data_IF_541972433797
#
_entry.id   IF_541972433797
#
_cell.length_a   1.000
_cell.length_b   1.000
_cell.length_c   1.000
_cell.angle_alpha   90.00
_cell.angle_beta   90.00
_cell.angle_gamma   90.00
#
_symmetry.space_group_name_H-M   'P 1'
#
loop_
_entity.id
_entity.type
_entity.pdbx_description
1 polymer ?
#
# COMPACT_ATOMS: atom_id res chain seq x y z
N UNK A 1 -9.52 -1.91 -21.67
CA UNK A 1 -10.10 -2.53 -19.85
C UNK A 1 -9.17 -3.05 -19.37
N UNK A 2 -9.13 -4.50 -20.32
CA UNK A 2 -8.46 -5.58 -19.54
C UNK A 2 -6.83 -5.78 -19.05
N UNK A 3 -6.23 -4.47 -20.46
CA UNK A 3 -4.63 -4.65 -19.97
C UNK A 3 -4.51 -3.57 -18.77
N UNK A 4 -4.79 -2.59 -18.40
CA UNK A 4 -4.96 -1.41 -17.48
C UNK A 4 -5.68 -2.30 -15.82
N UNK A 5 -6.36 -3.27 -15.86
CA UNK A 5 -6.55 -4.09 -14.87
C UNK A 5 -5.30 -4.83 -14.49
N UNK A 6 -4.38 -5.88 -16.08
CA UNK A 6 -3.42 -6.58 -15.41
C UNK A 6 -2.64 -5.65 -14.97
N UNK A 7 -2.36 -4.71 -15.51
CA UNK A 7 -1.18 -3.37 -15.29
C UNK A 7 -1.20 -3.01 -13.43
N UNK A 8 -2.51 -2.26 -13.13
CA UNK A 8 -3.05 -1.73 -11.76
C UNK A 8 -2.58 -3.41 -10.60
N UNK A 9 -2.67 -4.50 -11.15
CA UNK A 9 -3.10 -5.95 -10.25
C UNK A 9 -0.84 -5.81 -10.41
N UNK A 10 -0.48 -5.53 -10.97
CA UNK A 10 1.39 -6.28 -10.41
C UNK A 10 2.00 -4.82 -9.88
N UNK A 11 1.38 -3.46 -9.79
CA UNK A 11 1.45 -2.22 -9.34
C UNK A 11 1.01 -3.12 -7.46
N UNK A 12 -0.13 -3.44 -7.63
CA UNK A 12 -0.71 -4.16 -6.29
C UNK A 12 0.01 -4.91 -5.46
N UNK A 13 0.57 -5.82 -6.17
CA UNK A 13 1.44 -6.77 -5.93
C UNK A 13 2.71 -5.80 -5.54
N UNK A 14 3.19 -5.56 -6.36
CA UNK A 14 4.89 -3.92 -6.18
C UNK A 14 4.74 -4.05 -4.75
N UNK A 15 3.39 -3.38 -4.38
CA UNK A 15 3.14 -2.57 -3.16
C UNK A 15 3.04 -3.73 -1.96
N UNK A 16 2.60 -4.81 -2.28
CA UNK A 16 2.45 -6.06 -1.39
C UNK A 16 3.84 -6.21 -0.70
N UNK A 17 4.88 -6.65 -2.17
CA UNK A 17 6.05 -7.05 -1.80
C UNK A 17 7.43 -6.07 -1.36
N UNK A 18 7.04 -4.80 -1.26
CA UNK A 18 7.54 -3.42 -0.56
C UNK A 18 7.61 -3.74 0.75
N UNK A 19 5.49 -3.35 0.83
CA UNK A 19 5.62 -3.59 2.24
C UNK A 19 6.00 -4.93 3.24
N UNK A 20 5.98 -6.11 2.73
CA UNK A 20 6.61 -7.28 3.13
C UNK A 20 7.76 -7.15 3.84
N UNK A 21 9.05 -6.31 3.02
CA UNK A 21 9.93 -5.83 3.06
C UNK A 21 10.43 -4.82 3.88
N UNK A 22 9.47 -4.24 4.63
CA UNK A 22 9.85 -2.67 5.26
C UNK A 22 9.77 -3.25 6.75
N UNK A 23 11.16 -2.44 7.01
CA UNK A 23 11.57 -2.81 8.55
C UNK A 23 10.34 -1.94 9.62
N UNK A 24 9.60 -1.12 8.91
CA UNK A 24 9.34 -0.10 10.07
C UNK A 24 9.83 0.53 10.95
N UNK A 25 10.62 0.99 10.56
CA UNK A 25 11.98 2.42 10.92
C UNK A 25 11.81 3.33 9.98
N UNK A 26 11.71 5.09 10.89
CA UNK A 26 11.80 6.09 10.08
C UNK A 26 13.11 6.14 8.81
N UNK A 27 12.53 6.32 7.50
CA UNK A 27 13.27 6.21 6.38
C UNK A 27 13.26 4.82 5.78
N UNK A 28 12.41 4.36 6.04
CA UNK A 28 12.67 2.87 5.29
C UNK A 28 12.59 3.17 3.67
N UNK A 29 13.35 2.38 3.09
CA UNK A 29 13.21 2.74 1.84
C UNK A 29 12.09 1.87 0.94
N UNK A 30 12.02 0.24 1.77
CA UNK A 30 10.77 -0.22 1.00
C UNK A 30 9.92 0.31 1.40
N UNK A 31 8.81 0.91 2.85
CA UNK A 31 7.96 1.97 2.80
C UNK A 31 7.64 2.76 2.03
N UNK A 32 8.89 3.75 1.96
CA UNK A 32 8.88 4.90 0.92
C UNK A 32 8.39 4.79 -0.66
N UNK A 33 8.74 3.20 -1.03
CA UNK A 33 8.59 2.58 -2.49
C UNK A 33 7.48 2.07 -2.24
N UNK A 34 6.59 1.56 -1.32
CA UNK A 34 5.27 1.24 -1.31
C UNK A 34 4.23 2.01 -1.31
N UNK A 35 4.29 3.18 -0.93
CA UNK A 35 4.07 4.64 -0.33
C UNK A 35 4.08 5.36 -2.42
N UNK A 36 5.25 4.89 -2.97
CA UNK A 36 5.71 5.91 -3.78
C UNK A 36 4.65 5.19 -4.96
N UNK A 37 4.31 3.90 -5.26
CA UNK A 37 3.62 2.91 -5.67
C UNK A 37 1.86 2.96 -5.88
N UNK A 38 1.27 3.28 -4.54
CA UNK A 38 0.33 3.53 -4.42
C UNK A 38 -0.17 4.37 -4.38
N UNK A 39 0.41 5.52 -4.39
CA UNK A 39 -0.06 7.01 -5.02
C UNK A 39 -0.67 7.09 -6.03
N UNK A 40 -2.09 7.66 -6.56
CA UNK A 40 -2.75 7.88 -7.61
C UNK A 40 -1.74 8.57 -8.22
N UNK A 41 -1.84 8.01 -9.52
CA UNK A 41 -1.14 8.67 -11.14
C UNK A 41 -2.51 10.15 -10.76
N UNK A 42 -2.62 11.62 -10.93
CA UNK A 42 -2.96 12.37 -11.53
C UNK A 42 -4.12 12.32 -11.82
N UNK A 43 -4.48 12.43 -10.34
CA UNK A 43 -6.48 12.57 -9.63
C UNK A 43 -7.24 11.54 -9.98
N UNK A 44 -7.06 10.03 -10.57
CA UNK A 44 -7.56 9.11 -10.30
C UNK A 44 -8.42 8.70 -8.95
N UNK A 45 -8.94 9.84 -8.79
CA UNK A 45 -10.28 9.70 -7.79
C UNK A 45 -11.15 8.40 -8.47
N UNK A 46 -11.52 7.62 -7.58
CA UNK A 46 -12.19 6.63 -7.79
C UNK A 46 -11.72 5.34 -7.74
N UNK A 47 -10.81 5.07 -7.57
CA UNK A 47 -10.12 3.64 -6.71
C UNK A 47 -10.03 3.72 -5.63
N UNK A 48 -11.10 3.60 -4.83
CA UNK A 48 -10.87 3.10 -3.65
C UNK A 48 -10.38 2.10 -3.10
N UNK A 49 -10.04 0.89 -3.69
CA UNK A 49 -8.69 -0.06 -2.96
C UNK A 49 -7.39 0.28 -3.01
N UNK A 50 -6.65 1.38 -3.92
CA UNK A 50 -5.54 2.08 -4.21
C UNK A 50 -5.47 3.23 -3.28
N UNK A 51 -6.25 4.30 -3.33
CA UNK A 51 -6.48 5.11 -2.76
C UNK A 51 -6.54 4.23 -0.64
N UNK A 52 -7.22 3.45 -0.52
CA UNK A 52 -7.00 3.01 0.78
C UNK A 52 -6.07 2.21 1.29
N UNK A 53 -5.14 1.54 0.49
CA UNK A 53 -3.96 1.50 0.20
C UNK A 53 -3.00 2.81 0.84
N UNK A 54 -2.77 3.44 -0.39
CA UNK A 54 -1.76 4.85 -0.07
C UNK A 54 -2.52 5.42 1.17
N UNK A 55 -3.37 5.76 1.91
CA UNK A 55 -3.95 6.12 3.09
C UNK A 55 -3.58 5.42 3.97
N UNK A 56 -3.00 4.26 4.50
CA UNK A 56 -2.97 3.19 5.36
C UNK A 56 -1.22 3.00 5.16
N UNK A 57 -1.05 3.37 4.65
CA UNK A 57 0.78 3.21 4.26
C UNK A 57 0.79 4.66 5.08
N UNK A 58 0.10 5.97 4.30
CA UNK A 58 0.58 7.50 4.82
C UNK A 58 0.67 7.02 6.32
N UNK A 59 -0.30 6.48 6.98
CA UNK A 59 -1.05 6.70 8.41
C UNK A 59 0.22 6.06 9.21
N UNK A 60 0.78 4.31 8.53
CA UNK A 60 1.91 4.04 9.17
C UNK A 60 2.89 4.99 9.36
N UNK A 61 3.45 5.33 8.50
CA UNK A 61 5.02 5.90 7.75
C UNK A 61 4.62 7.26 9.17
N UNK A 62 3.38 7.88 9.06
CA UNK A 62 3.65 9.36 9.86
C UNK A 62 3.84 8.30 11.46
N UNK A 63 2.96 7.37 11.81
CA UNK A 63 2.96 6.79 12.94
C UNK A 63 4.48 6.39 13.61
N UNK A 64 5.34 6.20 12.61
CA UNK A 64 6.90 5.55 13.14
C UNK A 64 7.65 6.84 13.03
N UNK A 65 7.27 7.66 12.27
CA UNK A 65 8.15 9.27 12.24
C UNK A 65 7.91 9.71 14.11
N UNK A 66 6.82 9.55 14.04
CA UNK A 66 5.61 10.19 15.29
C UNK A 66 6.43 9.54 17.15
N UNK A 67 7.27 8.22 16.47
CA UNK A 67 7.70 6.97 17.29
C UNK A 67 6.35 6.27 18.02
N UNK A 68 5.56 6.27 17.62
CA UNK A 68 4.47 5.13 18.20
C UNK A 68 4.73 4.32 18.82
N UNK A 69 4.23 3.54 19.76
CA UNK A 69 4.95 1.71 20.21
C UNK A 69 4.19 0.77 19.53
N UNK A 70 5.05 -0.21 19.40
CA UNK A 70 5.44 -1.37 18.49
C UNK A 70 3.93 -1.84 18.56
N UNK A 71 2.83 -1.66 19.24
CA UNK A 71 1.24 -2.58 18.81
C UNK A 71 0.75 -1.48 17.82
N UNK A 72 1.11 -0.32 18.26
CA UNK A 72 0.54 0.66 17.28
C UNK A 72 0.70 0.05 15.80
N UNK A 73 2.21 0.20 15.97
CA UNK A 73 3.13 -0.04 14.52
C UNK A 73 2.07 -0.91 13.81
N UNK A 74 2.23 -2.61 14.45
CA UNK A 74 2.16 -3.38 14.21
C UNK A 74 0.64 -3.72 13.51
N UNK A 75 -0.15 -2.93 13.96
CA UNK A 75 -1.72 -2.83 14.18
C UNK A 75 -1.75 -2.02 12.79
N UNK A 76 -0.81 -0.75 12.64
CA UNK A 76 -1.18 0.06 11.11
C UNK A 76 -0.11 -0.90 9.87
N UNK A 77 0.88 -1.74 10.36
CA UNK A 77 0.96 -2.34 9.57
C UNK A 77 0.54 -3.55 8.13
N UNK A 78 -0.45 -4.30 9.40
CA UNK A 78 -1.06 -5.17 9.09
C UNK A 78 -2.28 -4.60 8.53
N UNK A 79 -2.93 -3.41 8.67
CA UNK A 79 -4.09 -2.91 8.07
C UNK A 79 -3.38 -2.11 6.13
N UNK A 80 -2.21 -1.74 6.20
CA UNK A 80 -1.65 -1.32 5.13
C UNK A 80 -1.32 -2.97 4.13
N UNK A 81 -0.96 -3.90 4.81
CA UNK A 81 -0.66 -5.06 3.95
C UNK A 81 -2.62 -5.75 3.48
N UNK A 82 -2.92 -6.08 4.32
CA UNK A 82 -4.64 -6.07 3.97
C UNK A 82 -5.06 -5.66 2.91
N UNK A 83 -5.17 -4.35 3.18
CA UNK A 83 -5.24 -3.39 2.21
C UNK A 83 -4.59 -3.41 0.49
N UNK A 84 -3.72 -3.75 0.24
CA UNK A 84 -2.51 -3.99 -0.51
C UNK A 84 -2.80 -5.36 -1.21
N UNK A 85 -3.53 -6.16 -0.63
CA UNK A 85 -3.94 -7.79 -0.80
C UNK A 85 -5.21 -7.42 -1.51
N UNK A 86 -6.10 -7.35 -0.78
CA UNK A 86 -7.74 -6.44 -1.32
C UNK A 86 -7.68 -6.38 -2.41
N UNK A 87 -6.29 -5.00 -2.74
CA UNK A 87 -6.57 -4.15 -4.13
C UNK A 87 -5.87 -5.54 -5.29
N UNK A 88 -5.07 -5.64 -5.20
CA UNK A 88 -4.48 -7.18 -5.72
C UNK A 88 -5.47 -8.18 -6.23
N UNK A 89 -6.55 -8.54 -5.03
CA UNK A 89 -7.68 -9.34 -5.66
C UNK A 89 -8.77 -8.90 -6.09
N UNK A 90 -8.71 -7.58 -5.57
CA UNK A 90 -9.91 -6.83 -6.90
C UNK A 90 -9.46 -6.35 -8.10
N UNK A 91 -8.28 -6.82 -8.66
CA UNK A 91 -7.58 -6.59 -9.61
C UNK A 91 -7.55 -8.08 -10.83
N UNK A 92 -7.78 -9.01 -9.85
CA UNK A 92 -7.18 -10.46 -10.28
C UNK A 92 -8.78 -11.05 -10.69
N UNK A 93 -10.17 -11.08 -10.38
CA UNK A 93 -10.92 -11.51 -10.40
C UNK A 93 -11.92 -10.89 -11.87
N UNK A 94 -11.24 -10.79 -13.08
CA UNK A 94 -11.84 -10.39 -14.20
C UNK A 94 -11.27 -11.66 -15.63
N UNK A 95 -11.05 -12.49 -14.87
CA UNK A 95 -10.79 -13.50 -16.16
C UNK A 95 -12.19 -13.89 -16.77
#
# INVERSE_FOLDING_TARGET
>A
MAVMKAHERVIAISVFEALDKAHLVPGDANLTKAGALALPEHGTLGDLFRENTFVAIRNLRQSIDEGEDHERLEALYAAALAAACLWAEARSESD
#
